data_IF_045553897062
#
_entry.id   IF_045553897062
#
_cell.length_a   1.000
_cell.length_b   1.000
_cell.length_c   1.000
_cell.angle_alpha   90.00
_cell.angle_beta   90.00
_cell.angle_gamma   90.00
#
_symmetry.space_group_name_H-M   'P 1'
#
loop_
_entity.id
_entity.type
_entity.pdbx_description
1 polymer ?
#
# COMPACT_ATOMS: atom_id res chain seq x y z
N UNK A 1 -10.15 -6.67 -4.70
CA UNK A 1 -10.00 -5.88 -3.78
C UNK A 1 -10.57 -6.20 -2.54
N UNK A 2 -9.24 -6.92 -1.68
CA UNK A 2 -9.58 -7.49 -0.47
C UNK A 2 -9.81 -6.89 0.96
N UNK A 3 -10.94 -7.30 1.50
CA UNK A 3 -11.46 -6.54 2.46
C UNK A 3 -11.08 -5.37 3.34
N UNK A 4 -9.80 -6.10 3.75
CA UNK A 4 -8.62 -5.83 5.27
C UNK A 4 -7.47 -5.34 4.45
N UNK A 5 -7.23 -5.37 3.26
CA UNK A 5 -5.75 -5.01 2.36
C UNK A 5 -6.00 -4.48 1.21
N UNK A 6 -4.84 -3.01 1.14
CA UNK A 6 -4.64 -2.88 0.09
C UNK A 6 -3.15 -2.55 -0.17
N UNK A 7 -2.77 -2.96 -1.29
CA UNK A 7 -1.39 -2.21 -1.76
C UNK A 7 -1.34 -2.31 -3.15
N UNK A 8 -0.74 -0.86 -3.08
CA UNK A 8 -0.06 0.36 -4.37
C UNK A 8 1.44 0.82 -4.95
N UNK A 9 1.54 1.44 -5.65
CA UNK A 9 2.59 1.66 -6.27
C UNK A 9 2.58 3.03 -6.20
N UNK A 10 3.31 3.70 -6.35
CA UNK A 10 3.46 5.31 -6.81
C UNK A 10 5.09 6.16 -6.96
N UNK A 11 5.08 6.33 -8.25
CA UNK A 11 6.08 7.13 -9.32
C UNK A 11 6.71 8.15 -7.94
N UNK A 12 7.45 7.76 -7.00
CA UNK A 12 8.27 8.98 -6.07
C UNK A 12 8.95 9.78 -6.95
N UNK A 13 9.92 9.58 -8.21
CA UNK A 13 10.94 9.62 -8.87
C UNK A 13 10.60 10.63 -9.94
N UNK A 14 8.85 10.43 -10.24
CA UNK A 14 8.29 10.79 -11.31
C UNK A 14 8.90 10.95 -13.04
N UNK A 15 9.63 9.46 -12.69
CA UNK A 15 10.52 9.22 -14.04
C UNK A 15 9.77 7.53 -14.80
N UNK A 16 8.79 7.54 -14.00
CA UNK A 16 7.73 6.23 -15.19
C UNK A 16 8.56 4.85 -14.65
N UNK A 17 9.90 4.93 -13.96
CA UNK A 17 10.46 3.72 -13.02
C UNK A 17 9.51 3.49 -11.93
N UNK A 18 9.06 2.20 -11.31
CA UNK A 18 9.54 1.66 -9.88
C UNK A 18 10.46 1.93 -9.05
N UNK A 19 10.94 2.54 -8.51
CA UNK A 19 12.32 2.70 -7.58
C UNK A 19 13.04 3.62 -8.62
N UNK A 20 14.38 3.67 -7.83
CA UNK A 20 15.78 4.50 -8.08
C UNK A 20 16.55 3.44 -9.38
N UNK A 21 16.60 3.94 -10.50
CA UNK A 21 17.57 3.54 -11.31
C UNK A 21 18.97 3.88 -11.33
N UNK A 22 19.86 2.80 -11.61
CA UNK A 22 21.28 3.20 -11.76
C UNK A 22 21.96 4.63 -12.30
N UNK A 23 21.50 4.30 -13.00
CA UNK A 23 21.67 6.11 -14.01
C UNK A 23 20.38 6.90 -14.47
N UNK A 24 20.45 8.19 -15.04
CA UNK A 24 19.44 9.03 -15.81
C UNK A 24 19.32 8.03 -16.82
N UNK A 25 19.86 7.58 -17.98
CA UNK A 25 19.93 6.52 -19.09
C UNK A 25 19.44 5.19 -18.65
N UNK A 26 19.68 4.38 -17.19
CA UNK A 26 19.34 2.71 -17.48
C UNK A 26 17.39 2.63 -18.04
N UNK A 27 17.65 1.70 -18.42
CA UNK A 27 15.90 1.47 -18.67
C UNK A 27 15.27 1.21 -17.22
N UNK A 28 14.04 1.21 -17.13
CA UNK A 28 13.82 0.68 -15.90
C UNK A 28 13.20 -0.88 -15.72
N UNK A 29 13.50 -2.00 -16.72
CA UNK A 29 13.63 -3.20 -17.22
C UNK A 29 14.60 -3.74 -17.58
N UNK A 30 14.95 -4.69 -17.56
CA UNK A 30 15.67 -5.85 -18.85
C UNK A 30 14.66 -6.94 -19.08
N UNK A 31 14.39 -6.96 -20.17
CA UNK A 31 12.91 -7.75 -20.10
C UNK A 31 12.01 -7.81 -19.54
N UNK A 32 11.59 -8.91 -18.96
CA UNK A 32 10.56 -8.62 -17.74
C UNK A 32 10.93 -8.77 -16.36
N UNK A 33 12.17 -8.07 -16.04
CA UNK A 33 12.70 -8.56 -15.16
C UNK A 33 12.98 -6.49 -14.42
N UNK A 34 12.39 -6.29 -13.33
CA UNK A 34 12.38 -4.87 -12.56
C UNK A 34 14.23 -4.49 -12.92
N UNK A 35 14.49 -3.32 -13.06
CA UNK A 35 16.20 -3.11 -13.48
C UNK A 35 16.46 -1.84 -12.41
N UNK A 36 15.86 -1.48 -11.36
CA UNK A 36 15.76 -0.47 -10.16
C UNK A 36 16.07 -0.72 -9.42
N UNK A 37 16.28 -0.17 -8.11
CA UNK A 37 16.34 -0.39 -6.62
C UNK A 37 15.71 0.40 -5.77
N UNK A 38 15.60 -0.26 -4.44
CA UNK A 38 14.49 0.63 -3.22
C UNK A 38 13.79 0.78 -3.80
N UNK A 39 12.56 -0.08 -4.35
CA UNK A 39 11.27 -0.41 -4.74
C UNK A 39 10.10 0.08 -3.44
N UNK A 40 10.61 -0.77 -2.52
CA UNK A 40 9.97 -0.61 -1.65
C UNK A 40 9.44 0.48 -0.91
N UNK A 41 10.18 1.91 -1.12
CA UNK A 41 9.69 3.13 -0.70
C UNK A 41 8.99 3.79 -1.56
N UNK A 42 8.37 3.01 -2.79
CA UNK A 42 7.74 3.23 -3.65
C UNK A 42 6.19 2.57 -3.52
N UNK A 43 6.66 1.25 -2.71
CA UNK A 43 5.25 0.35 -2.10
C UNK A 43 4.62 1.37 -0.87
N UNK A 44 3.56 1.44 -1.17
CA UNK A 44 2.36 2.03 -0.16
C UNK A 44 1.50 0.36 0.16
N UNK A 45 1.31 -0.42 1.29
CA UNK A 45 0.58 -1.13 1.68
C UNK A 45 0.39 -1.49 3.06
N UNK A 46 -1.59 -1.66 3.07
CA UNK A 46 -1.79 -1.59 4.64
C UNK A 46 -2.81 -2.86 4.66
N UNK A 47 -2.90 -3.57 5.76
CA UNK A 47 -4.05 -4.52 6.36
C UNK A 47 -4.08 -4.19 7.42
N UNK A 48 -5.21 -4.98 8.16
CA UNK A 48 -6.04 -5.36 9.23
C UNK A 48 -5.83 -6.36 9.32
N UNK A 49 -4.99 -6.77 10.83
CA UNK A 49 -5.00 -8.11 11.19
C UNK A 49 -4.95 -8.50 12.89
N UNK A 50 -5.77 -9.02 13.69
CA UNK A 50 -6.17 -9.23 14.97
C UNK A 50 -5.88 -7.58 15.59
N UNK A 51 -6.49 -7.11 15.14
CA UNK A 51 -7.68 -5.78 15.25
C UNK A 51 -6.18 -4.86 15.75
N UNK A 52 -4.95 -4.69 14.91
CA UNK A 52 -3.45 -4.18 14.61
C UNK A 52 -3.80 -3.71 12.85
N UNK A 53 -2.80 -2.63 12.39
CA UNK A 53 -2.40 -2.09 11.15
C UNK A 53 -1.04 -2.56 11.07
N UNK A 54 -1.15 -3.50 9.71
CA UNK A 54 0.34 -3.45 9.31
C UNK A 54 0.59 -2.46 8.16
N UNK A 55 1.86 -2.73 7.69
CA UNK A 55 2.72 -2.03 6.70
C UNK A 55 3.81 -2.92 5.88
N UNK A 56 3.19 -3.25 4.78
CA UNK A 56 3.87 -3.48 3.96
C UNK A 56 5.52 -3.86 3.75
N UNK A 57 6.42 -4.82 3.71
CA UNK A 57 7.72 -4.70 4.04
C UNK A 57 9.16 -5.44 2.99
N UNK A 58 7.88 -6.08 2.31
CA UNK A 58 9.26 -7.27 1.51
C UNK A 58 9.46 -6.29 0.46
N UNK A 59 11.29 -6.85 0.28
CA UNK A 59 12.01 -6.22 -0.62
C UNK A 59 11.41 -7.18 -2.07
N UNK A 60 10.98 -6.22 -2.84
CA UNK A 60 11.00 -6.27 -4.34
C UNK A 60 11.52 -6.13 -5.27
N UNK A 61 13.25 -5.84 -5.04
CA UNK A 61 14.09 -4.98 -6.38
C UNK A 61 14.22 -5.91 -7.22
N UNK A 62 14.23 -7.55 -7.47
CA UNK A 62 14.37 -8.48 -8.39
C UNK A 62 12.72 -8.55 -8.57
N UNK A 63 11.77 -8.36 -8.76
CA UNK A 63 10.20 -8.91 -9.01
C UNK A 63 9.85 -9.26 -10.55
N UNK A 64 9.74 -10.64 -11.00
CA UNK A 64 9.38 -10.73 -12.61
C UNK A 64 7.77 -9.76 -12.30
N UNK A 65 6.89 -9.75 -13.72
CA UNK A 65 6.03 -9.05 -13.68
C UNK A 65 4.92 -9.63 -13.13
N UNK A 66 4.87 -10.86 -13.58
CA UNK A 66 3.80 -12.04 -12.59
C UNK A 66 3.68 -12.25 -11.36
N UNK A 67 4.96 -11.86 -10.81
CA UNK A 67 5.07 -11.77 -9.02
C UNK A 67 4.39 -10.30 -8.46
N UNK A 68 5.01 -9.35 -9.70
CA UNK A 68 4.89 -7.73 -8.77
C UNK A 68 2.99 -7.86 -9.29
N UNK A 69 2.43 -8.52 -10.15
CA UNK A 69 1.01 -8.61 -10.09
C UNK A 69 0.14 -9.17 -8.98
N UNK A 70 0.45 -10.09 -8.58
CA UNK A 70 0.23 -11.20 -7.96
C UNK A 70 0.09 -10.42 -6.73
N UNK A 71 1.31 -9.40 -6.19
CA UNK A 71 1.33 -8.89 -5.12
C UNK A 71 0.15 -8.40 -4.91
N UNK A 72 -0.18 -7.05 -5.72
CA UNK A 72 -1.32 -6.33 -5.86
C UNK A 72 -2.51 -7.17 -5.46
N UNK A 73 -2.91 -8.18 -6.03
CA UNK A 73 -3.88 -8.89 -6.11
C UNK A 73 -4.32 -9.44 -4.90
N UNK A 74 -2.84 -10.29 -4.06
CA UNK A 74 -3.58 -11.19 -2.76
C UNK A 74 -3.05 -10.51 -1.78
N UNK A 75 -1.92 -9.94 -1.57
CA UNK A 75 -1.71 -9.05 -0.56
C UNK A 75 -0.55 -9.97 -0.03
N UNK A 76 -0.23 -10.95 -0.57
CA UNK A 76 1.06 -11.40 -0.33
C UNK A 76 2.43 -11.51 0.50
N UNK A 77 2.87 -11.57 1.45
CA UNK A 77 4.14 -10.73 1.30
C UNK A 77 4.90 -11.05 3.34
N UNK A 78 5.88 -10.03 3.29
CA UNK A 78 6.16 -9.86 4.82
C UNK A 78 5.29 -8.23 5.16
N UNK A 79 4.91 -8.10 6.41
CA UNK A 79 4.01 -7.57 6.95
C UNK A 79 4.90 -6.99 8.08
N UNK A 80 5.25 -5.45 8.44
CA UNK A 80 5.44 -5.22 9.82
C UNK A 80 4.43 -4.25 10.44
N UNK A 81 4.31 -4.52 11.74
CA UNK A 81 3.07 -4.14 12.55
C UNK A 81 3.71 -2.50 12.64
N UNK A 82 2.15 -2.03 12.76
CA UNK A 82 2.58 -0.46 12.60
C UNK A 82 1.29 0.04 13.86
N UNK A 83 0.78 -0.34 14.53
CA UNK A 83 -0.18 0.03 15.12
C UNK A 83 0.09 -1.14 16.57
N UNK A 84 -0.29 -1.31 17.63
CA UNK A 84 -0.03 -1.50 18.94
C UNK A 84 -1.70 -2.01 19.50
N UNK A 85 -2.21 -2.77 19.39
CA UNK A 85 -3.79 -2.87 19.81
C UNK A 85 -4.08 -2.59 21.53
N UNK A 86 -3.08 -2.58 22.09
CA UNK A 86 -3.16 -1.84 23.34
C UNK A 86 -3.16 -0.50 23.65
N UNK A 87 -3.24 0.52 22.54
CA UNK A 87 -3.26 1.64 22.36
C UNK A 87 -4.22 1.66 21.76
N UNK A 88 -4.79 1.74 20.52
CA UNK A 88 -6.18 1.45 19.49
C UNK A 88 -6.60 0.17 18.93
N UNK A 89 -7.59 -0.50 18.79
CA UNK A 89 -7.83 -1.46 18.42
C UNK A 89 -8.92 -0.69 17.27
N UNK A 90 -8.11 -1.28 15.97
CA UNK A 90 -8.47 -1.38 14.69
C UNK A 90 -9.82 -2.03 14.82
N UNK A 91 -10.67 -1.97 14.18
CA UNK A 91 -12.18 -1.73 14.04
C UNK A 91 -12.55 -2.09 12.75
N UNK A 92 -12.54 -1.36 11.75
CA UNK A 92 -12.54 -1.37 10.25
C UNK A 92 -11.59 -0.40 9.87
N UNK A 93 -10.94 -0.78 8.45
CA UNK A 93 -10.15 -0.17 7.67
C UNK A 93 -10.44 -0.56 6.17
N UNK A 94 -11.38 0.15 5.82
CA UNK A 94 -12.13 -0.29 3.99
C UNK A 94 -11.52 0.67 3.13
N UNK A 95 -11.63 0.33 2.47
CA UNK A 95 -11.06 0.93 0.89
C UNK A 95 -11.69 0.69 -0.65
N UNK A 96 -12.39 1.75 -1.00
CA UNK A 96 -13.42 1.59 -1.61
C UNK A 96 -13.31 3.02 -2.65
N UNK A 97 -13.50 2.60 -4.13
CA UNK A 97 -13.81 3.43 -5.11
C UNK A 97 -15.32 4.40 -5.06
N UNK A 98 -14.67 5.86 -5.24
CA UNK A 98 -15.81 6.81 -5.34
C UNK A 98 -16.35 6.73 -6.76
N UNK A 99 -14.93 6.65 -7.34
CA UNK A 99 -14.75 7.00 -9.16
C UNK A 99 -13.42 5.60 -9.37
N UNK A 100 -13.39 4.80 -10.12
CA UNK A 100 -12.68 3.91 -10.23
C UNK A 100 -11.83 4.65 -10.73
N UNK A 101 -10.42 4.10 -10.31
CA UNK A 101 -9.04 4.64 -10.55
C UNK A 101 -8.77 6.05 -10.58
N UNK A 102 -9.41 6.54 -10.09
CA UNK A 102 -9.71 8.41 -9.82
C UNK A 102 -9.69 8.72 -8.40
N UNK A 103 -10.53 8.09 -7.64
CA UNK A 103 -11.57 8.60 -6.49
C UNK A 103 -11.42 7.88 -5.46
N UNK A 104 -10.04 7.11 -4.43
CA UNK A 104 -10.25 6.47 -3.14
C UNK A 104 -10.87 7.07 -2.03
N UNK A 105 -12.08 6.30 -1.41
CA UNK A 105 -12.45 6.53 -0.14
C UNK A 105 -11.40 5.54 0.92
N UNK A 106 -10.74 6.18 2.02
CA UNK A 106 -10.45 5.21 2.96
C UNK A 106 -11.75 5.84 4.07
N UNK A 107 -11.79 4.46 4.89
CA UNK A 107 -12.89 4.40 6.15
C UNK A 107 -11.83 3.75 7.60
N UNK A 108 -11.84 4.90 8.46
CA UNK A 108 -10.92 3.75 9.66
C UNK A 108 -11.90 4.01 10.75
N UNK A 109 -12.10 3.47 11.26
CA UNK A 109 -12.87 2.67 13.06
C UNK A 109 -11.75 2.24 13.87
N UNK A 110 -11.30 3.03 14.79
CA UNK A 110 -10.52 2.66 15.79
C UNK A 110 -11.60 2.95 17.33
N UNK A 111 -11.11 1.88 18.03
CA UNK A 111 -12.01 1.77 19.41
C UNK A 111 -10.48 2.13 20.65
N UNK A 112 -10.84 2.86 21.64
CA UNK A 112 -10.07 2.85 23.19
C UNK A 112 -10.10 1.33 23.58
N UNK A 113 -9.09 1.13 24.01
CA UNK A 113 -8.87 -0.15 24.68
C UNK A 113 -8.97 0.49 26.62
N UNK A 114 -8.82 1.26 26.80
CA UNK A 114 -9.22 2.19 27.98
C UNK A 114 -10.33 2.74 27.95
N UNK A 115 -10.56 3.43 27.34
CA UNK A 115 -12.30 3.82 27.84
C UNK A 115 -13.28 2.94 26.67
N UNK A 116 -14.07 1.98 27.47
CA UNK A 116 -15.23 1.53 26.34
C UNK A 116 -15.98 2.08 25.76
N UNK A 117 -16.36 1.61 24.75
CA UNK A 117 -17.32 2.26 23.89
C UNK A 117 -17.08 3.49 23.08
N UNK A 118 -15.55 4.31 23.45
CA UNK A 118 -15.26 5.36 22.50
C UNK A 118 -14.48 4.96 21.65
N UNK A 119 -15.14 5.49 20.42
CA UNK A 119 -15.11 5.10 18.72
C UNK A 119 -14.42 6.34 18.49
N UNK A 120 -13.24 6.24 17.54
CA UNK A 120 -12.91 7.41 16.75
C UNK A 120 -13.14 6.85 15.28
N UNK A 121 -13.96 7.94 14.55
CA UNK A 121 -13.65 7.38 13.28
C UNK A 121 -13.38 8.72 12.43
N UNK A 122 -12.64 8.15 11.21
CA UNK A 122 -12.05 8.96 9.80
C UNK A 122 -12.24 8.82 8.84
N UNK A 123 -12.96 9.71 7.95
CA UNK A 123 -13.00 9.54 6.61
C UNK A 123 -12.36 10.33 5.79
N UNK A 124 -11.30 9.77 4.46
CA UNK A 124 -10.86 10.60 3.67
C UNK A 124 -11.06 10.23 2.28
N UNK A 125 -10.53 11.24 1.17
CA UNK A 125 -10.51 10.88 -0.15
C UNK A 125 -9.83 11.32 -0.64
N UNK A 126 -9.03 10.22 -1.16
CA UNK A 126 -7.81 10.40 -1.78
C UNK A 126 -7.72 10.77 -3.54
N UNK A 127 -7.33 11.71 -4.53
CA UNK A 127 -7.28 11.22 -5.66
C UNK A 127 -5.81 10.37 -5.67
N UNK A 128 -6.35 9.31 -7.10
CA UNK A 128 -4.82 8.34 -7.51
C UNK A 128 -4.54 9.32 -8.65
N UNK A 129 -3.69 10.23 -8.79
CA UNK A 129 -3.28 10.47 -9.62
C UNK A 129 -2.31 9.95 -10.41
N UNK A 130 -2.97 9.03 -11.08
CA UNK A 130 -2.27 8.18 -12.51
C UNK A 130 -2.04 9.03 -13.65
N UNK A 131 -1.12 9.84 -13.71
CA UNK A 131 -0.87 10.66 -14.99
C UNK A 131 -1.13 9.74 -16.14
N UNK A 132 -2.41 10.41 -16.67
CA UNK A 132 -2.34 10.05 -17.78
C UNK A 132 -1.68 10.87 -18.54
N UNK A 133 -0.71 9.44 -19.36
CA UNK A 133 -0.38 10.05 -20.44
C UNK A 133 -0.54 9.32 -21.77
#
# INVERSE_FOLDING_TARGET
MHKNCIIGFYDLNQDGCLGKRKTKTAACKLGTVNNTREVLKEIVGFKVENNEIYTFSSQLDNCVKEQCQTLLENCDGNWSKFTEANNFKTKKLDFSWRQEDNLLKIELEIESPKQKGLIYTAVRYVFILNNTR
#
